data_IF_201710999276
#
_entry.id   IF_201710999276
#
_cell.length_a   1.000
_cell.length_b   1.000
_cell.length_c   1.000
_cell.angle_alpha   90.00
_cell.angle_beta   90.00
_cell.angle_gamma   90.00
#
_symmetry.space_group_name_H-M   'P 1'
#
loop_
_entity.id
_entity.type
_entity.pdbx_description
1 polymer ?
#
# COMPACT_ATOMS: atom_id res chain seq x y z
N UNK A 1 -5.74 7.75 7.38
CA UNK A 1 -6.91 7.52 8.29
C UNK A 1 -6.64 6.47 9.15
N UNK A 2 -7.37 6.31 10.20
CA UNK A 2 -6.97 5.28 10.85
C UNK A 2 -7.10 3.54 10.47
N UNK A 3 -6.07 2.92 10.67
CA UNK A 3 -6.05 1.40 10.50
C UNK A 3 -6.24 0.34 11.56
N UNK A 4 -7.13 0.17 12.12
CA UNK A 4 -7.64 -0.54 13.97
C UNK A 4 -7.24 -2.27 12.90
N UNK A 5 -6.61 -2.65 14.53
CA UNK A 5 -6.52 -4.18 13.57
C UNK A 5 -6.39 -4.57 15.78
N UNK A 6 -7.14 -5.71 15.41
CA UNK A 6 -7.79 -6.83 16.69
C UNK A 6 -6.78 -8.00 16.79
N UNK A 7 -6.33 -8.18 17.92
CA UNK A 7 -5.82 -8.99 18.81
C UNK A 7 -6.18 -9.97 19.51
N UNK A 8 -6.37 -11.37 19.12
CA UNK A 8 -7.09 -12.12 19.65
C UNK A 8 -6.51 -13.54 20.17
N UNK A 9 -6.23 -13.63 21.44
CA UNK A 9 -5.60 -15.01 21.86
C UNK A 9 -6.60 -15.81 22.61
N UNK A 10 -6.96 -16.88 22.17
CA UNK A 10 -7.36 -18.25 22.32
C UNK A 10 -6.66 -18.95 23.61
N UNK A 11 -7.23 -19.21 24.54
CA UNK A 11 -6.50 -20.28 26.01
C UNK A 11 -7.46 -20.59 26.72
N UNK A 12 -7.57 -21.60 27.26
CA UNK A 12 -8.37 -22.73 27.85
C UNK A 12 -10.20 -22.47 27.22
N UNK A 13 -10.14 -22.57 25.74
CA UNK A 13 -10.98 -21.98 24.79
C UNK A 13 -11.90 -20.99 25.16
N UNK A 14 -11.08 -20.20 25.41
CA UNK A 14 -12.01 -18.55 25.92
C UNK A 14 -10.87 -17.32 25.30
N UNK A 15 -11.68 -16.68 24.56
CA UNK A 15 -11.36 -15.50 23.84
C UNK A 15 -11.18 -14.37 24.27
N UNK A 16 -9.81 -13.72 24.29
CA UNK A 16 -9.74 -12.58 24.72
C UNK A 16 -9.21 -11.52 23.49
N UNK A 17 -9.88 -10.38 23.87
CA UNK A 17 -9.90 -9.51 22.58
C UNK A 17 -9.31 -7.99 23.01
N UNK A 18 -8.55 -7.55 22.14
CA UNK A 18 -7.03 -6.32 22.47
C UNK A 18 -7.62 -5.83 20.95
N UNK A 19 -7.50 -4.24 21.13
CA UNK A 19 -8.05 -3.75 19.57
C UNK A 19 -6.45 -2.47 19.75
N UNK A 20 -5.88 -2.25 18.83
CA UNK A 20 -5.53 -1.33 18.96
C UNK A 20 -5.15 0.06 17.27
N UNK A 21 -6.06 1.18 17.51
CA UNK A 21 -6.39 1.98 16.11
C UNK A 21 -5.37 2.20 15.23
N UNK A 22 -3.90 1.71 15.07
CA UNK A 22 -3.18 1.92 14.36
C UNK A 22 -2.16 1.27 13.82
N UNK A 23 -2.49 -0.22 14.02
CA UNK A 23 -1.43 -1.41 14.54
C UNK A 23 -2.26 -2.26 12.94
N UNK A 24 -2.84 -1.54 12.39
CA UNK A 24 -3.09 -2.43 10.97
C UNK A 24 -2.01 -2.26 9.95
N UNK A 25 -1.58 -0.54 9.66
CA UNK A 25 -0.62 -0.48 8.86
C UNK A 25 0.81 -1.79 9.38
N UNK A 26 0.73 -1.63 10.69
CA UNK A 26 2.33 -1.88 11.00
C UNK A 26 2.12 -3.65 11.56
N UNK A 27 1.05 -4.40 11.37
CA UNK A 27 0.75 -5.59 11.53
C UNK A 27 1.94 -6.97 11.53
N UNK A 28 2.27 -6.34 10.01
CA UNK A 28 3.43 -7.58 9.91
C UNK A 28 4.73 -7.34 10.62
N UNK A 29 5.24 -5.70 11.16
CA UNK A 29 6.27 -5.12 12.14
C UNK A 29 6.23 -6.42 13.25
N UNK A 30 4.82 -6.38 13.66
CA UNK A 30 4.54 -6.15 15.22
C UNK A 30 4.53 -7.92 15.52
N UNK A 31 4.11 -8.55 14.32
CA UNK A 31 3.86 -10.18 14.53
C UNK A 31 5.73 -10.49 14.63
N UNK A 32 6.77 -10.55 14.05
CA UNK A 32 8.20 -10.62 13.78
C UNK A 32 8.39 -11.31 14.98
N UNK A 33 8.04 -10.43 16.41
CA UNK A 33 8.53 -10.76 17.81
C UNK A 33 7.43 -12.07 18.09
N UNK A 34 7.53 -12.26 17.99
CA UNK A 34 6.71 -13.79 18.50
C UNK A 34 5.32 -13.42 19.82
N UNK A 35 5.24 -15.00 20.00
CA UNK A 35 3.64 -15.04 21.03
C UNK A 35 3.97 -13.94 21.90
N UNK A 36 4.78 -14.25 22.72
CA UNK A 36 4.69 -13.51 24.15
C UNK A 36 5.30 -12.01 24.11
N UNK A 37 5.88 -11.69 22.97
CA UNK A 37 6.14 -9.89 22.73
C UNK A 37 4.95 -9.20 22.80
N UNK A 38 3.98 -9.81 21.49
CA UNK A 38 2.97 -9.55 21.04
C UNK A 38 1.57 -9.46 22.11
N UNK A 39 1.61 -10.88 22.53
CA UNK A 39 0.73 -10.96 23.98
C UNK A 39 0.90 -9.60 24.72
N UNK A 40 1.91 -9.79 25.52
CA UNK A 40 2.40 -8.80 26.13
C UNK A 40 1.89 -7.04 25.89
N UNK A 41 2.61 -6.99 24.50
CA UNK A 41 2.17 -5.62 24.22
C UNK A 41 0.61 -5.65 23.90
N UNK A 42 0.17 -6.43 23.55
CA UNK A 42 -1.91 -5.94 23.02
C UNK A 42 -2.47 -5.99 24.85
N UNK A 43 -2.00 -6.77 25.25
CA UNK A 43 -2.51 -6.43 27.10
C UNK A 43 -2.40 -4.98 27.34
N UNK A 44 -1.11 -4.06 27.15
CA UNK A 44 -1.28 -2.86 26.93
C UNK A 44 -2.43 -1.77 26.16
N UNK A 45 -2.95 -2.35 25.29
CA UNK A 45 -3.81 -2.18 23.98
C UNK A 45 -5.22 -2.05 25.09
N UNK A 46 -6.52 -1.57 24.15
CA UNK A 46 -7.56 -1.33 24.56
C UNK A 46 -8.40 -2.80 24.61
N UNK A 47 -8.46 -3.48 25.78
CA UNK A 47 -9.64 -4.78 25.89
C UNK A 47 -10.89 -4.47 25.56
N UNK A 48 -11.41 -5.03 24.32
CA UNK A 48 -13.01 -5.71 24.31
C UNK A 48 -13.80 -6.28 25.05
N UNK A 49 -14.54 -5.99 25.01
CA UNK A 49 -15.60 -7.65 25.40
C UNK A 49 -15.88 -8.22 24.27
N UNK A 50 -16.04 -8.36 22.94
CA UNK A 50 -16.63 -9.22 22.26
C UNK A 50 -15.34 -8.45 20.78
N UNK A 51 -15.80 -9.40 19.85
CA UNK A 51 -15.11 -8.55 18.38
C UNK A 51 -16.25 -7.52 17.75
N UNK A 52 -15.13 -7.05 17.11
CA UNK A 52 -15.64 -5.93 16.14
C UNK A 52 -15.42 -5.80 14.50
N UNK A 53 -16.43 -5.41 14.07
CA UNK A 53 -16.61 -5.04 12.37
C UNK A 53 -16.01 -3.82 12.35
N UNK A 54 -15.00 -2.83 13.34
CA UNK A 54 -14.31 -1.41 12.81
C UNK A 54 -13.26 -2.04 12.72
N UNK A 55 -12.38 -2.81 11.79
CA UNK A 55 -11.11 -3.09 11.72
C UNK A 55 -10.40 -3.51 10.44
N UNK A 56 -9.53 -2.63 10.26
CA UNK A 56 -8.82 -3.24 8.89
C UNK A 56 -7.85 -4.46 8.37
N UNK A 57 -7.42 -5.27 9.98
CA UNK A 57 -6.48 -6.24 10.09
C UNK A 57 -6.74 -6.88 11.09
N UNK A 58 -5.29 -8.00 11.83
CA UNK A 58 -5.72 -8.13 12.95
C UNK A 58 -5.07 -9.67 12.80
N UNK A 59 -4.62 -10.43 14.18
CA UNK A 59 -4.22 -11.49 14.30
C UNK A 59 -5.25 -12.23 15.41
N UNK A 60 -5.34 -13.45 15.17
CA UNK A 60 -5.94 -14.49 15.96
C UNK A 60 -4.73 -15.38 16.36
N UNK A 61 -4.33 -15.80 17.47
CA UNK A 61 -3.60 -16.58 17.97
C UNK A 61 -3.90 -17.46 18.98
N UNK A 62 -4.02 -19.01 18.50
CA UNK A 62 -4.61 -20.21 19.33
C UNK A 62 -3.90 -21.00 20.34
N UNK A 63 -3.48 -20.57 21.22
CA UNK A 63 -1.99 -20.92 22.30
C UNK A 63 -2.96 -23.03 22.80
N UNK A 64 -4.03 -23.30 22.56
CA UNK A 64 -5.13 -24.70 22.67
C UNK A 64 -4.05 -25.29 21.66
N UNK A 65 -4.36 -24.95 20.34
CA UNK A 65 -3.96 -26.09 19.38
C UNK A 65 -2.67 -25.14 18.96
N UNK A 66 -2.00 -24.53 19.18
CA UNK A 66 -0.95 -23.85 18.61
C UNK A 66 -1.25 -23.21 17.18
N UNK A 67 -1.74 -22.40 17.12
CA UNK A 67 -2.37 -22.27 15.34
C UNK A 67 -2.30 -20.58 15.66
N UNK A 68 -1.85 -19.63 14.54
CA UNK A 68 -1.84 -18.64 14.41
C UNK A 68 -2.25 -18.00 13.05
N UNK A 69 -3.26 -17.57 13.04
CA UNK A 69 -3.99 -16.52 12.01
C UNK A 69 -4.26 -15.58 11.82
N UNK A 70 -3.67 -14.87 10.43
CA UNK A 70 -3.43 -13.01 10.57
C UNK A 70 -3.71 -12.48 9.22
N UNK A 71 -3.87 -11.44 9.09
CA UNK A 71 -4.55 -10.36 8.27
C UNK A 71 -4.39 -9.12 7.96
N UNK A 72 -3.60 -8.45 7.38
CA UNK A 72 -3.26 -7.54 6.70
C UNK A 72 -3.28 -6.91 4.84
N UNK A 73 -4.18 -5.97 5.28
CA UNK A 73 -3.50 -5.18 3.08
C UNK A 73 -2.86 -3.98 3.52
N UNK A 74 -1.45 -5.10 3.82
CA UNK A 74 0.18 -4.31 3.37
C UNK A 74 0.40 -4.28 2.04
N UNK A 75 0.29 -3.01 0.99
CA UNK A 75 1.07 -3.59 -0.55
C UNK A 75 2.12 -3.67 -0.15
N UNK A 76 3.59 -3.36 0.93
CA UNK A 76 4.46 -4.26 0.54
C UNK A 76 4.64 -5.39 0.76
N UNK A 77 3.56 -6.18 1.04
CA UNK A 77 3.90 -7.63 0.96
C UNK A 77 3.19 -8.22 -0.21
N UNK A 78 2.44 -7.20 -1.61
CA UNK A 78 2.11 -7.50 -2.75
C UNK A 78 3.22 -8.13 -3.63
N UNK A 79 4.36 -7.77 -3.38
CA UNK A 79 5.03 -8.24 -3.79
C UNK A 79 6.24 -9.88 -3.52
N UNK A 80 5.38 -10.94 -4.67
CA UNK A 80 5.44 -12.63 -4.11
C UNK A 80 6.59 -12.65 -3.32
N UNK A 81 7.33 -12.17 -4.00
CA UNK A 81 9.25 -12.34 -3.19
C UNK A 81 9.59 -11.36 -1.98
N UNK A 82 8.04 -10.54 -1.88
CA UNK A 82 8.94 -9.69 -0.20
C UNK A 82 7.98 -10.68 0.25
N UNK A 83 6.44 -11.36 0.12
CA UNK A 83 5.57 -12.04 1.04
C UNK A 83 6.64 -13.46 1.23
N UNK A 84 7.31 -14.06 0.33
CA UNK A 84 7.95 -15.10 0.48
C UNK A 84 9.49 -15.00 1.28
N UNK A 85 9.91 -14.31 1.66
CA UNK A 85 10.93 -13.96 2.94
C UNK A 85 10.34 -13.38 4.21
N UNK A 86 8.97 -12.89 4.37
CA UNK A 86 8.29 -12.44 5.10
C UNK A 86 7.80 -13.74 6.29
N UNK A 87 7.11 -14.40 5.47
CA UNK A 87 6.95 -15.79 5.48
C UNK A 87 7.67 -16.80 6.39
N UNK A 88 8.91 -17.16 5.79
CA UNK A 88 9.85 -17.57 6.28
C UNK A 88 10.47 -16.60 8.04
N UNK A 89 10.31 -15.77 7.92
CA UNK A 89 10.96 -15.08 9.37
C UNK A 89 9.92 -15.05 9.99
N UNK A 90 8.21 -14.68 9.54
CA UNK A 90 7.17 -15.15 10.69
C UNK A 90 7.16 -17.02 11.20
N UNK A 91 7.49 -17.65 10.18
CA UNK A 91 7.79 -18.89 10.85
C UNK A 91 8.54 -19.39 12.33
N UNK A 92 9.91 -18.35 11.59
CA UNK A 92 11.14 -18.95 12.47
C UNK A 92 10.67 -17.82 13.97
N UNK A 93 9.95 -16.91 13.65
CA UNK A 93 9.24 -16.35 15.25
C UNK A 93 8.75 -16.80 15.73
N UNK A 94 7.63 -17.85 14.83
CA UNK A 94 6.43 -18.35 15.66
C UNK A 94 6.96 -19.89 15.52
N UNK A 95 7.63 -20.86 16.12
CA UNK A 95 7.90 -22.11 16.20
C UNK A 95 7.66 -23.14 16.72
N UNK A 96 6.29 -22.80 17.56
CA UNK A 96 5.64 -23.78 17.96
C UNK A 96 3.98 -23.48 17.37
N UNK A 97 3.81 -22.90 16.43
CA UNK A 97 2.38 -22.52 15.90
C UNK A 97 2.87 -22.74 14.09
N UNK A 98 1.66 -23.78 13.74
CA UNK A 98 1.25 -23.53 12.82
C UNK A 98 0.57 -21.96 12.04
N UNK A 99 1.65 -21.06 11.35
CA UNK A 99 1.38 -19.99 10.78
C UNK A 99 0.45 -19.80 9.61
N UNK A 100 -0.27 -19.74 9.88
CA UNK A 100 -1.31 -19.09 8.18
C UNK A 100 -1.92 -17.57 7.96
N UNK A 101 -1.87 -17.14 6.89
CA UNK A 101 -2.05 -16.18 6.64
C UNK A 101 -4.39 -16.81 6.67
N UNK A 102 -5.29 -15.04 6.67
CA UNK A 102 -6.45 -15.07 6.73
C UNK A 102 -7.06 -15.02 5.10
N UNK A 103 -6.93 -15.65 4.01
CA UNK A 103 -6.48 -15.64 2.70
C UNK A 103 -8.28 -14.74 2.51
N UNK A 104 -9.66 -15.23 2.92
CA UNK A 104 -10.51 -15.01 2.97
C UNK A 104 -10.48 -13.25 4.20
N UNK A 105 -9.35 -12.79 4.21
CA UNK A 105 -9.36 -11.57 5.07
C UNK A 105 -10.20 -11.62 5.91
N UNK A 106 -11.28 -10.74 6.72
CA UNK A 106 -11.83 -10.77 8.28
C UNK A 106 -12.43 -11.60 8.02
N UNK A 107 -12.54 -12.55 7.19
CA UNK A 107 -13.72 -13.93 7.51
C UNK A 107 -12.99 -14.95 8.27
N UNK A 108 -11.72 -14.97 7.66
CA UNK A 108 -11.14 -16.00 8.25
C UNK A 108 -10.83 -15.84 9.64
N UNK A 109 -10.10 -14.56 9.95
CA UNK A 109 -9.71 -14.42 11.73
C UNK A 109 -10.90 -14.62 12.32
N UNK A 110 -12.08 -13.93 11.70
CA UNK A 110 -13.37 -13.93 12.78
C UNK A 110 -13.52 -15.44 12.89
N UNK A 111 -13.71 -16.27 11.90
CA UNK A 111 -13.63 -18.08 11.85
C UNK A 111 -12.50 -18.69 12.92
N UNK A 112 -11.15 -18.06 12.70
CA UNK A 112 -10.35 -18.73 13.51
C UNK A 112 -10.25 -17.99 14.83
N UNK A 113 -11.47 -17.07 15.36
CA UNK A 113 -11.48 -16.17 16.64
C UNK A 113 -12.97 -17.38 17.54
N UNK A 114 -13.45 -17.97 16.82
CA UNK A 114 -14.69 -18.79 16.62
C UNK A 114 -15.90 -17.86 16.97
N UNK A 115 -15.69 -16.96 16.10
CA UNK A 115 -17.20 -15.59 16.20
C UNK A 115 -18.10 -16.75 15.02
N UNK A 116 -18.99 -16.83 15.40
CA UNK A 116 -20.52 -17.49 14.88
C UNK A 116 -20.40 -15.98 13.60
N UNK A 117 -20.26 -16.16 12.25
CA UNK A 117 -20.33 -14.74 11.58
C UNK A 117 -22.22 -14.29 11.22
N UNK A 118 -22.59 -13.74 11.34
CA UNK A 118 -23.92 -13.20 11.24
C UNK A 118 -24.27 -13.32 9.24
N UNK A 119 -25.23 -14.32 8.95
CA UNK A 119 -25.00 -14.64 7.80
C UNK A 119 -25.61 -13.62 6.64
N UNK A 120 -24.28 -13.34 6.01
CA UNK A 120 -25.07 -12.32 4.87
C UNK A 120 -24.15 -10.94 5.07
N UNK A 121 -23.44 -10.72 6.17
CA UNK A 121 -22.32 -9.75 6.04
C UNK A 121 -21.18 -10.01 5.24
N UNK A 122 -20.91 -9.48 3.72
CA UNK A 122 -19.75 -9.40 2.97
C UNK A 122 -19.41 -8.32 3.59
N UNK A 123 -17.72 -8.93 4.13
CA UNK A 123 -16.96 -7.31 4.31
C UNK A 123 -16.75 -7.15 2.86
N UNK A 124 -17.11 -5.99 2.91
CA UNK A 124 -16.57 -5.23 1.59
C UNK A 124 -15.30 -4.47 1.91
N UNK A 125 -14.43 -6.17 1.83
CA UNK A 125 -12.82 -5.50 1.52
C UNK A 125 -12.41 -5.22 0.15
N UNK A 126 -13.52 -4.49 -0.69
CA UNK A 126 -13.35 -4.27 -2.02
C UNK A 126 -12.14 -2.96 -2.23
N UNK A 127 -10.96 -3.59 -2.15
CA UNK A 127 -9.58 -2.86 -2.57
C UNK A 127 -10.32 -2.59 -4.31
N UNK A 128 -11.05 -1.31 -4.51
CA UNK A 128 -11.11 -0.56 -5.69
C UNK A 128 -10.26 -1.10 -6.85
N UNK A 129 -10.95 -1.75 -7.94
CA UNK A 129 -10.44 -2.71 -8.92
C UNK A 129 -11.19 -1.73 -9.75
N UNK A 130 -10.87 -1.53 -10.71
CA UNK A 130 -10.67 -1.12 -12.59
C UNK A 130 -12.24 -2.28 -12.60
N UNK A 131 -12.86 -2.16 -13.26
CA UNK A 131 -14.35 -2.58 -13.64
C UNK A 131 -13.64 -2.99 -15.04
N UNK A 132 -12.79 -2.22 -16.03
CA UNK A 132 -12.55 -2.86 -17.22
C UNK A 132 -10.79 -2.51 -17.54
N UNK A 133 -10.13 -3.91 -18.60
CA UNK A 133 -8.92 -3.30 -18.69
C UNK A 133 -8.49 -2.09 -20.16
N UNK A 134 -9.18 -1.12 -20.08
CA UNK A 134 -9.09 0.20 -20.57
C UNK A 134 -8.74 1.30 -19.22
N UNK A 135 -9.55 0.82 -18.03
CA UNK A 135 -9.41 1.73 -17.01
C UNK A 135 -8.12 1.18 -15.92
N UNK A 136 -8.00 -0.04 -16.10
CA UNK A 136 -6.60 -0.34 -15.63
C UNK A 136 -5.30 -0.36 -16.29
N UNK A 137 -5.42 0.56 -17.81
CA UNK A 137 -4.66 0.86 -18.42
C UNK A 137 -3.78 1.70 -17.80
N UNK A 138 -2.04 1.77 -17.44
CA UNK A 138 -1.01 2.72 -16.70
C UNK A 138 -1.02 3.58 -18.12
N UNK A 139 -1.58 5.16 -17.43
CA UNK A 139 -1.85 5.97 -18.60
C UNK A 139 -0.24 6.66 -18.55
N UNK A 140 0.90 5.37 -18.87
CA UNK A 140 2.15 6.12 -19.02
C UNK A 140 2.60 6.40 -20.58
N UNK A 141 2.32 6.58 -21.17
CA UNK A 141 2.95 7.34 -22.67
C UNK A 141 1.70 7.85 -23.69
N UNK A 142 0.57 8.37 -23.60
CA UNK A 142 -0.32 8.96 -24.27
C UNK A 142 -0.69 10.53 -23.84
N UNK A 143 0.04 11.32 -23.00
CA UNK A 143 0.11 12.59 -22.82
C UNK A 143 1.19 13.54 -23.65
N UNK A 144 1.25 12.98 -24.78
CA UNK A 144 1.93 13.19 -26.16
C UNK A 144 0.57 13.51 -27.29
N UNK A 145 -0.58 13.88 -26.86
CA UNK A 145 -1.16 14.28 -28.21
C UNK A 145 -2.05 15.60 -27.38
N UNK A 146 -1.54 16.72 -27.32
CA UNK A 146 -1.38 18.05 -28.72
C UNK A 146 -3.05 18.74 -27.83
N UNK A 147 -2.52 19.82 -27.35
CA UNK A 147 -3.10 21.70 -27.39
C UNK A 147 -2.89 22.26 -26.24
N UNK A 148 -2.46 21.96 -24.98
CA UNK A 148 -2.80 22.98 -24.22
C UNK A 148 -1.15 23.82 -23.84
N UNK A 149 -0.83 24.78 -25.01
CA UNK A 149 0.02 25.51 -25.48
C UNK A 149 -0.46 26.86 -23.86
N UNK A 150 0.42 26.11 -22.59
CA UNK A 150 0.58 27.09 -21.79
C UNK A 150 1.83 26.95 -21.14
N UNK A 151 2.81 27.41 -22.04
CA UNK A 151 3.97 28.04 -21.91
C UNK A 151 5.03 28.55 -20.98
N UNK A 152 6.47 28.03 -20.39
CA UNK A 152 6.82 28.35 -19.74
C UNK A 152 6.70 28.32 -18.00
N UNK A 153 6.81 27.17 -17.53
CA UNK A 153 8.20 26.81 -16.13
C UNK A 153 8.75 25.76 -16.36
N UNK A 154 10.89 25.58 -16.34
CA UNK A 154 11.53 24.25 -16.47
C UNK A 154 11.07 23.93 -14.75
N UNK A 155 10.70 22.80 -14.38
CA UNK A 155 11.00 22.86 -13.29
C UNK A 155 10.76 20.92 -13.52
N UNK A 156 11.37 20.44 -14.12
CA UNK A 156 11.32 18.92 -14.79
C UNK A 156 11.99 17.99 -13.51
N UNK A 157 11.55 18.36 -12.25
CA UNK A 157 12.50 17.30 -11.49
C UNK A 157 10.91 16.51 -10.70
N UNK A 158 9.52 16.66 -11.06
CA UNK A 158 8.13 15.89 -11.11
C UNK A 158 7.68 14.67 -11.25
N UNK A 159 9.17 13.95 -12.22
CA UNK A 159 8.92 12.89 -12.86
C UNK A 159 8.92 11.90 -12.02
N UNK A 160 9.32 11.90 -10.73
CA UNK A 160 9.83 10.54 -9.87
C UNK A 160 8.41 10.18 -8.95
N UNK A 161 7.35 10.87 -8.98
CA UNK A 161 6.06 10.88 -8.35
C UNK A 161 5.00 9.17 -8.69
N UNK A 162 5.45 8.77 -9.55
CA UNK A 162 4.80 7.47 -9.50
C UNK A 162 5.56 6.75 -7.81
N UNK A 163 4.74 7.13 -7.00
CA UNK A 163 4.43 6.20 -5.58
C UNK A 163 4.87 5.29 -6.02
N UNK A 164 6.92 4.86 -5.58
CA UNK A 164 7.21 3.31 -5.81
C UNK A 164 6.46 2.62 -5.13
N UNK A 165 5.34 2.57 -4.11
CA UNK A 165 4.41 1.49 -3.96
C UNK A 165 3.02 1.05 -4.93
N UNK A 166 3.18 1.85 -6.12
CA UNK A 166 1.99 1.17 -7.18
C UNK A 166 3.19 -0.25 -7.65
N UNK A 167 2.64 -1.22 -7.01
CA UNK A 167 2.48 -2.38 -7.71
C UNK A 167 2.11 -2.95 -8.99
N UNK A 168 1.88 -3.41 -10.20
CA UNK A 168 1.87 -3.84 -10.87
C UNK A 168 0.86 -5.14 -11.01
N UNK A 169 -0.06 -5.06 -12.57
CA UNK A 169 0.12 -6.48 -12.38
C UNK A 169 0.76 -6.35 -14.23
N UNK A 170 1.03 -8.07 -14.50
CA UNK A 170 2.00 -8.95 -15.58
C UNK A 170 0.61 -9.49 -16.62
N UNK A 171 0.39 -8.96 -17.60
CA UNK A 171 -0.55 -9.83 -18.53
C UNK A 171 0.54 -10.31 -19.57
N UNK A 172 0.49 -11.73 -20.21
CA UNK A 172 1.37 -12.33 -20.91
C UNK A 172 0.07 -13.00 -21.50
N UNK A 173 0.09 -12.51 -23.00
CA UNK A 173 -0.83 -13.06 -23.95
C UNK A 173 0.00 -14.39 -25.16
N UNK A 174 -0.57 -15.51 -24.99
CA UNK A 174 0.15 -16.35 -26.63
C UNK A 174 -0.91 -16.87 -27.09
N UNK A 175 -0.66 -16.23 -28.57
CA UNK A 175 -1.46 -15.81 -29.43
C UNK A 175 -1.39 -17.38 -30.06
N UNK A 176 -2.85 -18.06 -31.18
CA UNK A 176 -2.87 -19.32 -31.38
C UNK A 176 -0.98 -19.55 -32.65
N UNK A 177 -0.78 -18.42 -33.07
CA UNK A 177 0.69 -18.65 -33.52
C UNK A 177 1.78 -18.50 -33.25
N UNK A 178 1.45 -18.52 -31.75
CA UNK A 178 2.69 -18.53 -30.77
C UNK A 178 3.50 -17.25 -30.22
N UNK A 179 2.76 -15.99 -30.85
CA UNK A 179 3.21 -14.73 -30.88
C UNK A 179 2.71 -14.54 -29.44
N UNK A 180 3.56 -14.00 -28.52
CA UNK A 180 3.62 -13.72 -26.90
C UNK A 180 3.60 -12.34 -27.31
N UNK A 181 3.00 -12.09 -26.41
CA UNK A 181 2.33 -10.25 -26.13
C UNK A 181 2.13 -9.87 -24.62
N UNK A 182 3.06 -8.76 -24.33
CA UNK A 182 3.22 -8.53 -23.00
C UNK A 182 2.53 -7.49 -22.82
N UNK A 183 1.68 -7.34 -21.86
CA UNK A 183 1.00 -5.80 -21.05
C UNK A 183 1.09 -5.65 -19.09
N UNK A 184 1.40 -4.25 -19.56
CA UNK A 184 1.46 -3.87 -17.55
C UNK A 184 -0.08 -3.02 -17.32
N UNK A 185 -0.84 -3.32 -16.22
CA UNK A 185 -1.67 -3.00 -16.01
C UNK A 185 -1.36 -2.43 -14.08
N UNK A 186 -2.61 -1.31 -13.91
CA UNK A 186 -1.95 -0.97 -12.53
C UNK A 186 -2.44 -2.66 -11.64
N UNK A 187 -3.50 -3.19 -12.00
CA UNK A 187 -4.14 -4.21 -11.65
C UNK A 187 -5.14 -5.15 -12.35
N UNK A 188 -5.03 -6.11 -11.84
CA UNK A 188 -6.21 -7.21 -12.47
C UNK A 188 -7.45 -6.54 -12.62
N UNK A 189 -8.07 -6.14 -13.79
CA UNK A 189 -9.09 -5.79 -13.69
C UNK A 189 -10.57 -6.74 -13.87
N UNK A 190 -12.06 -6.40 -13.27
CA UNK A 190 -12.91 -7.23 -13.31
C UNK A 190 -13.55 -8.22 -14.75
N UNK A 191 -13.51 -7.41 -15.49
CA UNK A 191 -13.52 -7.82 -16.66
C UNK A 191 -12.75 -9.28 -17.24
N UNK A 192 -11.26 -8.90 -17.38
CA UNK A 192 -10.33 -10.28 -17.06
C UNK A 192 -10.64 -10.99 -16.04
N UNK A 193 -10.90 -10.80 -14.62
CA UNK A 193 -11.03 -12.10 -13.52
C UNK A 193 -12.52 -12.64 -13.93
N UNK A 194 -13.44 -12.04 -14.78
CA UNK A 194 -14.41 -12.52 -15.18
C UNK A 194 -14.48 -13.14 -16.44
N UNK A 195 -13.73 -13.08 -17.17
CA UNK A 195 -13.72 -13.85 -18.78
C UNK A 195 -14.61 -13.13 -19.55
N UNK A 196 -14.92 -11.61 -19.69
CA UNK A 196 -15.96 -10.69 -19.82
C UNK A 196 -15.70 -11.07 -21.48
N UNK A 197 -16.99 -11.38 -22.69
CA UNK A 197 -16.56 -11.43 -24.15
C UNK A 197 -15.89 -10.05 -24.48
N UNK A 198 -14.92 -9.88 -25.10
CA UNK A 198 -13.84 -9.15 -25.55
C UNK A 198 -12.99 -8.44 -24.98
N UNK A 199 -12.33 -8.99 -23.86
CA UNK A 199 -11.28 -8.53 -22.79
C UNK A 199 -9.93 -8.81 -23.98
N UNK A 200 -9.92 -9.92 -24.26
CA UNK A 200 -8.73 -10.27 -24.96
C UNK A 200 -8.59 -9.19 -26.19
N UNK A 201 -9.55 -8.83 -26.56
CA UNK A 201 -9.59 -7.49 -27.92
C UNK A 201 -8.97 -6.65 -26.98
N UNK A 202 -9.73 -6.06 -26.27
CA UNK A 202 -9.11 -5.19 -25.30
C UNK A 202 -7.86 -4.99 -24.99
N UNK A 203 -7.40 -6.30 -24.19
CA UNK A 203 -5.84 -6.54 -23.72
C UNK A 203 -4.60 -6.05 -25.05
N UNK A 204 -5.15 -6.50 -26.65
CA UNK A 204 -4.55 -6.39 -27.88
C UNK A 204 -4.43 -5.06 -28.34
N UNK A 205 -5.53 -4.38 -28.06
CA UNK A 205 -5.71 -2.79 -28.35
C UNK A 205 -3.98 -2.20 -27.67
N UNK A 206 -4.08 -2.35 -26.21
CA UNK A 206 -2.89 -1.95 -25.25
C UNK A 206 -1.60 -2.07 -26.23
N UNK A 207 -0.74 -1.36 -25.87
CA UNK A 207 0.37 -1.36 -26.66
C UNK A 207 1.42 -2.38 -25.91
N UNK A 208 2.23 -3.24 -26.39
CA UNK A 208 3.37 -3.89 -25.90
C UNK A 208 4.21 -3.53 -24.95
N UNK A 209 4.45 -4.00 -24.04
CA UNK A 209 4.99 -3.40 -23.14
C UNK A 209 6.56 -4.12 -22.73
N UNK A 210 7.62 -3.69 -22.04
CA UNK A 210 8.55 -4.58 -21.52
C UNK A 210 8.22 -5.32 -20.28
N UNK A 211 8.97 -6.70 -20.14
CA UNK A 211 8.89 -7.28 -18.79
C UNK A 211 9.11 -6.90 -17.84
N UNK A 212 8.10 -6.39 -17.09
CA UNK A 212 8.42 -4.75 -15.47
C UNK A 212 9.55 -6.10 -14.49
N UNK A 213 10.44 -5.40 -14.02
CA UNK A 213 10.95 -5.65 -13.10
C UNK A 213 10.50 -6.25 -12.04
N UNK A 214 10.45 -7.61 -11.56
CA UNK A 214 9.84 -8.55 -10.54
C UNK A 214 9.33 -7.34 -8.81
N UNK A 215 10.19 -6.30 -8.65
CA UNK A 215 10.34 -5.55 -8.12
C UNK A 215 9.14 -4.39 -7.59
N UNK A 216 8.31 -4.28 -9.25
CA UNK A 216 6.78 -3.73 -9.09
C UNK A 216 5.86 -4.34 -9.18
N UNK A 217 6.10 -5.49 -9.49
CA UNK A 217 5.20 -6.46 -9.86
C UNK A 217 4.50 -7.09 -8.62
N UNK A 218 3.15 -7.05 -8.68
CA UNK A 218 2.24 -7.82 -7.42
C UNK A 218 1.80 -8.98 -7.74
N UNK A 219 0.98 -9.14 -9.10
CA UNK A 219 0.35 -10.00 -9.79
C UNK A 219 0.95 -10.23 -10.83
N UNK A 220 0.35 -11.66 -12.06
CA UNK A 220 0.49 -11.84 -13.11
C UNK A 220 -0.70 -12.98 -13.36
N UNK A 221 -0.63 -12.67 -14.80
CA UNK A 221 -1.89 -13.39 -15.82
C UNK A 221 -1.32 -14.17 -16.77
N UNK A 222 -1.10 -15.24 -17.31
CA UNK A 222 -0.69 -15.65 -18.67
C UNK A 222 -1.61 -16.17 -19.29
N UNK A 223 -2.20 -16.12 -20.34
CA UNK A 223 -3.21 -16.57 -21.11
C UNK A 223 -2.74 -17.18 -22.69
N UNK A 224 -2.64 -18.29 -22.41
CA UNK A 224 -2.47 -18.77 -24.01
C UNK A 224 -3.51 -19.62 -25.04
N UNK A 225 -3.71 -18.37 -25.74
CA UNK A 225 -5.14 -18.69 -26.61
C UNK A 225 -5.23 -20.02 -27.41
N UNK A 226 -3.56 -20.35 -27.65
CA UNK A 226 -4.43 -21.80 -28.51
C UNK A 226 -4.32 -22.89 -27.63
N UNK A 227 -4.26 -22.90 -26.80
CA UNK A 227 -4.17 -24.39 -25.54
C UNK A 227 -5.53 -23.79 -24.64
N UNK A 228 -6.17 -22.72 -24.95
CA UNK A 228 -7.08 -22.81 -23.51
C UNK A 228 -6.78 -22.58 -22.23
N UNK A 229 -5.26 -22.15 -21.84
CA UNK A 229 -4.86 -22.21 -20.96
C UNK A 229 -4.48 -20.92 -20.20
N UNK A 230 -4.78 -21.06 -18.68
CA UNK A 230 -5.10 -19.52 -17.91
C UNK A 230 -4.21 -19.97 -16.85
N UNK A 231 -2.84 -19.34 -16.49
CA UNK A 231 -1.87 -19.31 -15.16
C UNK A 231 -2.49 -18.05 -14.38
N UNK A 232 -2.31 -17.89 -13.19
CA UNK A 232 -2.76 -17.19 -12.45
C UNK A 232 -1.30 -16.66 -11.35
N UNK A 233 -0.72 -15.99 -10.82
CA UNK A 233 0.07 -15.47 -9.63
C UNK A 233 -0.16 -14.39 -9.18
N UNK A 234 0.11 -14.00 -7.48
CA UNK A 234 0.78 -12.96 -7.33
C UNK A 234 0.45 -12.81 -5.72
N UNK A 235 -0.12 -11.88 -5.15
CA UNK A 235 -0.22 -11.38 -3.72
C UNK A 235 -1.47 -12.38 -3.60
N UNK A 236 -1.63 -12.50 -2.12
CA UNK A 236 -3.08 -13.54 -1.61
C UNK A 236 -3.66 -13.09 -2.01
N UNK A 237 -4.42 -11.33 -2.22
CA UNK A 237 -5.61 -10.72 -2.48
C UNK A 237 -6.06 -12.20 -4.11
N UNK A 238 -5.05 -11.60 -4.66
CA UNK A 238 -5.06 -12.39 -6.21
C UNK A 238 -5.09 -13.77 -6.25
N UNK A 239 -4.72 -14.45 -5.36
CA UNK A 239 -4.81 -15.77 -4.77
C UNK A 239 -6.69 -15.99 -4.67
N UNK A 240 -7.55 -15.43 -3.69
CA UNK A 240 -8.80 -15.52 -3.92
C UNK A 240 -9.56 -15.33 -4.56
N UNK A 241 -8.95 -14.68 -5.65
CA UNK A 241 -9.63 -14.90 -7.35
C UNK A 241 -9.83 -15.47 -8.49
N UNK A 242 -8.67 -16.89 -7.96
CA UNK A 242 -8.84 -17.91 -8.51
C UNK A 242 -9.84 -18.51 -9.43
N UNK A 243 -10.49 -18.67 -8.33
CA UNK A 243 -12.18 -19.54 -8.05
C UNK A 243 -12.85 -18.42 -9.04
N UNK A 244 -13.05 -16.97 -9.15
CA UNK A 244 -13.52 -16.00 -9.88
C UNK A 244 -13.31 -16.34 -11.46
N UNK A 245 -11.67 -16.32 -11.81
CA UNK A 245 -11.32 -16.48 -12.85
C UNK A 245 -12.11 -17.79 -12.99
N UNK A 246 -11.74 -19.13 -12.53
CA UNK A 246 -11.72 -20.21 -13.34
C UNK A 246 -13.90 -20.29 -13.40
N UNK A 247 -14.95 -19.69 -12.67
CA UNK A 247 -15.82 -20.05 -13.07
C UNK A 247 -16.34 -18.88 -14.00
N UNK A 248 -15.44 -17.58 -14.34
CA UNK A 248 -15.93 -16.47 -15.68
C UNK A 248 -14.87 -17.27 -16.84
N UNK A 249 -13.61 -18.16 -16.60
CA UNK A 249 -13.32 -18.46 -17.92
C UNK A 249 -13.82 -19.78 -17.97
N UNK A 250 -15.26 -20.24 -18.63
CA UNK A 250 -15.91 -21.32 -18.59
C UNK A 250 -15.01 -21.96 -19.86
N UNK A 251 -14.57 -23.98 -19.51
CA UNK A 251 -13.69 -24.39 -20.83
C UNK A 251 -12.15 -23.87 -20.77
N UNK A 252 -11.71 -22.89 -19.95
CA UNK A 252 -10.14 -23.36 -20.19
C UNK A 252 -9.74 -23.55 -19.24
N UNK A 253 -8.62 -23.88 -19.08
CA UNK A 253 -7.47 -24.50 -17.77
C UNK A 253 -7.21 -23.75 -17.23
N UNK A 254 -8.08 -22.94 -15.93
CA UNK A 254 -6.98 -21.92 -15.46
C UNK A 254 -6.39 -22.73 -13.90
N UNK A 255 -5.14 -22.49 -13.73
CA UNK A 255 -4.80 -23.03 -12.31
C UNK A 255 -3.82 -21.80 -11.80
N UNK A 256 -2.98 -21.86 -10.78
CA UNK A 256 -2.62 -21.50 -9.99
C UNK A 256 -0.78 -21.47 -10.69
N UNK A 257 0.05 -20.44 -10.50
CA UNK A 257 1.33 -20.87 -11.26
C UNK A 257 1.79 -20.77 -9.95
N UNK A 258 2.90 -21.80 -9.48
CA UNK A 258 3.26 -22.00 -8.82
C UNK A 258 5.06 -20.68 -8.44
N UNK A 259 5.33 -21.03 -9.38
CA UNK A 259 7.05 -20.25 -9.57
C UNK A 259 6.87 -18.52 -9.87
N UNK A 260 5.21 -18.30 -9.63
CA UNK A 260 4.95 -17.09 -10.21
C UNK A 260 6.02 -16.39 -11.04
N UNK A 261 6.63 -15.11 -10.85
CA UNK A 261 7.37 -14.22 -11.42
C UNK A 261 8.31 -14.91 -12.72
N UNK A 262 9.06 -16.00 -12.09
CA UNK A 262 10.12 -16.75 -12.77
C UNK A 262 9.07 -17.79 -13.78
N UNK A 263 7.95 -18.30 -13.81
CA UNK A 263 7.51 -19.02 -13.81
C UNK A 263 6.92 -18.62 -16.13
N UNK A 264 6.29 -17.29 -15.96
CA UNK A 264 6.09 -16.46 -16.86
C UNK A 264 7.26 -15.56 -17.20
N UNK A 265 8.45 -15.29 -16.80
CA UNK A 265 9.39 -15.10 -17.76
C UNK A 265 9.91 -16.19 -18.62
N UNK A 266 9.65 -17.49 -17.88
CA UNK A 266 10.60 -18.43 -18.62
C UNK A 266 9.33 -18.78 -19.96
N UNK A 267 8.11 -18.41 -20.11
CA UNK A 267 7.65 -18.39 -21.18
C UNK A 267 7.67 -17.68 -22.18
N UNK A 268 8.03 -16.26 -22.11
CA UNK A 268 9.17 -15.25 -22.83
C UNK A 268 9.89 -15.70 -23.85
N UNK A 269 10.90 -16.73 -23.01
CA UNK A 269 12.35 -16.77 -23.41
C UNK A 269 13.35 -15.94 -23.14
N UNK A 270 12.49 -14.60 -22.56
CA UNK A 270 13.41 -13.59 -21.80
C UNK A 270 13.77 -13.57 -20.22
N UNK A 271 14.88 -13.05 -19.94
CA UNK A 271 15.69 -12.95 -18.84
C UNK A 271 14.68 -11.84 -18.10
N UNK A 272 14.00 -11.86 -17.75
CA UNK A 272 13.02 -10.85 -16.62
C UNK A 272 14.19 -10.51 -15.41
N UNK A 273 13.97 -9.81 -14.86
CA UNK A 273 14.22 -8.68 -13.91
C UNK A 273 14.15 -8.97 -12.23
N UNK A 274 14.60 -10.75 -12.23
CA UNK A 274 14.14 -10.96 -10.51
C UNK A 274 14.93 -10.08 -9.25
N UNK A 275 13.91 -9.82 -8.84
CA UNK A 275 14.15 -9.63 -7.13
C UNK A 275 14.61 -10.18 -5.83
N UNK A 276 16.05 -10.00 -5.99
CA UNK A 276 16.65 -10.40 -5.14
C UNK A 276 16.09 -10.66 -3.66
N UNK A 277 16.39 -11.60 -2.80
CA UNK A 277 16.16 -12.27 -1.55
C UNK A 277 16.81 -10.40 -0.23
N UNK A 278 18.08 -10.43 -0.71
CA UNK A 278 18.36 -8.63 -0.44
C UNK A 278 17.67 -7.47 -0.67
N UNK A 279 17.11 -7.25 -1.53
CA UNK A 279 16.29 -6.09 -2.22
C UNK A 279 14.88 -6.41 -1.55
N UNK A 280 14.57 -7.52 -1.53
CA UNK A 280 13.06 -8.17 -1.07
C UNK A 280 12.84 -7.80 0.76
N UNK A 281 14.21 -7.93 1.43
CA UNK A 281 14.34 -8.02 2.66
C UNK A 281 14.17 -6.39 2.85
N UNK A 282 15.10 -6.06 1.95
CA UNK A 282 14.91 -4.13 2.21
C UNK A 282 13.97 -3.12 2.28
N UNK A 283 12.71 -3.85 1.56
CA UNK A 283 11.30 -3.57 1.79
C UNK A 283 10.90 -2.94 3.11
N UNK A 284 11.42 -4.21 4.07
CA UNK A 284 10.17 -4.72 5.29
C UNK A 284 11.00 -4.80 6.38
N UNK A 285 12.38 -4.84 6.22
CA UNK A 285 13.38 -4.62 7.31
C UNK A 285 13.37 -3.43 8.00
N UNK A 286 13.47 -1.90 7.43
CA UNK A 286 13.39 -0.70 7.83
C UNK A 286 12.48 -0.80 8.86
N UNK A 287 11.09 -0.74 8.30
CA UNK A 287 10.07 -1.25 9.35
C UNK A 287 9.90 -2.21 10.47
N UNK A 288 10.36 -3.38 10.51
CA UNK A 288 10.39 -4.01 11.69
C UNK A 288 11.27 -3.53 13.01
N UNK A 289 12.78 -2.56 12.27
CA UNK A 289 13.65 -1.82 12.88
C UNK A 289 12.83 -0.68 13.77
N UNK A 290 11.77 0.14 13.28
CA UNK A 290 11.43 1.19 13.47
C UNK A 290 10.55 1.02 15.04
N UNK A 291 11.09 1.32 15.64
CA UNK A 291 10.32 1.67 17.23
C UNK A 291 9.05 2.55 17.20
N UNK A 292 9.20 3.48 16.63
CA UNK A 292 8.44 4.34 16.27
C UNK A 292 6.74 4.03 15.51
N UNK A 293 5.71 4.78 16.24
CA UNK A 293 4.66 4.49 15.80
C UNK A 293 3.79 5.56 15.14
N UNK A 294 2.95 5.30 13.80
CA UNK A 294 2.66 6.10 12.78
C UNK A 294 2.95 7.59 13.55
N UNK A 295 3.70 8.30 13.06
CA UNK A 295 3.38 10.21 13.69
C UNK A 295 2.97 10.49 12.42
N UNK A 296 1.37 10.81 12.73
CA UNK A 296 0.66 11.78 12.13
C UNK A 296 0.81 12.83 11.66
N UNK A 297 1.73 13.62 12.56
CA UNK A 297 2.40 14.45 12.60
C UNK A 297 3.44 14.90 11.09
N UNK A 298 3.78 14.01 10.93
CA UNK A 298 5.02 13.35 10.11
C UNK A 298 4.61 13.44 8.44
N UNK A 299 3.38 12.47 8.72
CA UNK A 299 2.94 12.35 7.50
C UNK A 299 2.12 13.07 7.13
N UNK A 300 1.13 14.26 7.76
CA UNK A 300 0.44 15.28 7.30
C UNK A 300 1.76 16.27 7.40
N UNK A 301 2.65 16.37 7.78
CA UNK A 301 4.19 17.36 7.71
C UNK A 301 4.59 17.21 5.50
N UNK A 302 4.55 15.41 5.46
CA UNK A 302 4.37 15.61 4.04
C UNK A 302 3.60 15.61 3.16
N UNK A 303 2.43 15.23 3.41
CA UNK A 303 1.02 15.93 2.65
C UNK A 303 0.67 17.38 2.95
N UNK A 304 1.52 17.97 3.94
CA UNK A 304 1.01 19.16 3.93
C UNK A 304 2.07 19.77 3.27
N UNK A 305 3.42 19.87 3.01
CA UNK A 305 4.54 20.40 2.04
C UNK A 305 3.58 20.31 0.76
N UNK A 306 3.32 19.09 0.28
CA UNK A 306 2.32 19.18 -1.04
C UNK A 306 1.25 19.43 -1.28
N UNK A 307 0.31 19.82 -0.28
CA UNK A 307 -0.74 20.54 -0.16
C UNK A 307 -0.29 21.85 -0.15
N UNK A 308 0.53 22.63 0.51
CA UNK A 308 0.87 23.84 0.54
C UNK A 308 1.18 24.49 -1.26
N UNK A 309 2.02 23.26 -1.08
CA UNK A 309 2.51 23.73 -2.84
C UNK A 309 1.35 23.98 -3.88
N UNK A 310 0.11 22.59 -4.03
CA UNK A 310 -1.08 22.84 -4.80
C UNK A 310 -1.69 24.33 -4.58
N UNK A 311 -1.59 24.60 -3.32
CA UNK A 311 -2.43 25.65 -2.91
C UNK A 311 -1.84 27.28 -2.88
N UNK A 312 -0.63 27.10 -3.06
CA UNK A 312 0.21 27.99 -3.71
C UNK A 312 0.15 28.69 -5.37
N UNK A 313 0.21 26.86 -6.00
CA UNK A 313 -0.06 27.23 -6.98
C UNK A 313 -1.73 27.73 -7.69
N UNK A 314 -2.52 27.18 -6.85
CA UNK A 314 -3.84 27.52 -7.19
C UNK A 314 -4.20 29.10 -6.80
N UNK A 315 -3.43 29.42 -5.83
CA UNK A 315 -3.87 31.16 -4.92
C UNK A 315 -2.90 31.71 -5.92
N UNK A 316 -1.82 31.34 -6.48
CA UNK A 316 -1.08 32.26 -7.13
C UNK A 316 -2.17 32.21 -8.97
N UNK A 317 -2.89 31.29 -9.71
CA UNK A 317 -3.69 31.20 -10.75
C UNK A 317 -4.82 31.88 -10.38
N UNK A 318 -5.42 31.93 -9.20
CA UNK A 318 -6.31 32.83 -8.81
C UNK A 318 -6.25 34.59 -8.57
N UNK A 319 -5.05 34.81 -7.95
CA UNK A 319 -4.49 35.94 -8.04
C UNK A 319 -3.93 36.57 -9.23
N UNK A 320 -3.52 36.28 -10.14
CA UNK A 320 -3.18 36.32 -11.74
C UNK A 320 -4.83 36.41 -12.54
N UNK A 321 -5.70 35.98 -12.33
CA UNK A 321 -6.78 35.89 -12.62
C UNK A 321 -7.95 37.20 -12.75
N UNK A 322 -7.28 37.70 -11.15
CA UNK A 322 -7.84 38.79 -10.24
C UNK A 322 -7.08 40.14 -11.14
N UNK A 323 -5.66 40.03 -10.91
CA UNK A 323 -4.87 41.32 -11.35
C UNK A 323 -4.97 41.73 -12.42
N UNK A 324 -4.73 40.61 -13.74
CA UNK A 324 -5.26 41.46 -15.07
C UNK A 324 -5.96 41.72 -15.53
N UNK A 325 -7.45 41.68 -15.03
CA UNK A 325 -8.30 42.25 -15.91
C UNK A 325 -8.24 43.90 -14.88
N UNK A 326 -8.06 43.93 -13.75
CA UNK A 326 -7.76 45.22 -12.87
C UNK A 326 -6.53 45.80 -13.97
N UNK A 327 -5.54 44.87 -14.43
CA UNK A 327 -4.51 45.79 -15.28
C UNK A 327 -4.82 46.23 -16.28
N UNK A 328 -5.58 45.70 -17.09
CA UNK A 328 -6.10 46.05 -18.24
C UNK A 328 -6.70 47.08 -18.38
N UNK A 329 -8.16 47.55 -17.22
CA UNK A 329 -9.03 48.61 -16.78
C UNK A 329 -7.73 49.63 -16.78
N UNK A 330 -6.89 49.47 -15.78
CA UNK A 330 -6.25 50.42 -15.22
C UNK A 330 -5.49 51.31 -16.63
N UNK A 331 -4.92 50.29 -17.78
CA UNK A 331 -4.28 51.08 -18.56
C UNK A 331 -5.63 51.40 -19.48
N UNK A 332 -6.17 51.13 -20.12
CA UNK A 332 -7.75 51.84 -20.39
C UNK A 332 -7.87 53.34 -19.85
N UNK A 333 -8.00 53.20 -18.49
CA UNK A 333 -8.31 54.60 -17.76
C UNK A 333 -7.09 55.30 -17.49
N UNK A 334 -6.08 55.40 -18.18
CA UNK A 334 -4.69 56.04 -17.61
C UNK A 334 -4.75 56.17 -16.15
N UNK A 335 -5.10 55.07 -15.17
CA UNK A 335 -4.96 55.28 -13.56
C UNK A 335 -4.15 54.27 -13.09
N UNK A 336 -3.14 54.17 -13.92
CA UNK A 336 -1.96 52.79 -13.06
C UNK A 336 -2.04 53.06 -11.90
N UNK A 337 -1.37 53.98 -10.93
CA UNK A 337 -0.75 54.21 -9.93
C UNK A 337 -2.38 53.92 -8.87
N UNK A 338 -2.94 54.18 -9.06
CA UNK A 338 -4.56 53.96 -8.50
C UNK A 338 -4.55 52.57 -8.11
N UNK A 339 -4.47 51.72 -9.68
CA UNK A 339 -4.54 50.54 -9.53
C UNK A 339 -2.99 49.33 -8.94
N UNK A 340 -2.45 49.72 -9.36
CA UNK A 340 -1.32 49.22 -8.58
C UNK A 340 -1.03 48.97 -6.82
N UNK A 341 -2.23 50.35 -6.51
CA UNK A 341 -2.44 50.07 -4.68
C UNK A 341 -3.82 49.54 -5.03
N UNK A 342 -4.28 49.17 -5.73
CA UNK A 342 -5.50 47.93 -5.62
C UNK A 342 -5.14 46.75 -5.45
N UNK A 343 -4.25 46.45 -6.15
CA UNK A 343 -3.70 45.00 -6.82
C UNK A 343 -3.00 44.88 -5.12
N UNK A 344 -2.21 45.47 -4.80
CA UNK A 344 -1.20 45.40 -3.75
C UNK A 344 -2.23 45.61 -2.45
N UNK A 345 -3.30 45.63 -2.38
CA UNK A 345 -4.28 45.44 -1.16
C UNK A 345 -4.74 43.89 -0.95
N UNK A 346 -4.98 43.33 -2.40
CA UNK A 346 -5.32 42.21 -3.03
C UNK A 346 -4.20 41.39 -2.65
N UNK A 347 -3.39 40.76 -3.45
CA UNK A 347 -2.30 40.59 -2.84
C UNK A 347 -2.06 40.31 -1.06
N UNK A 348 -2.07 41.60 -0.52
CA UNK A 348 -1.77 41.57 1.09
C UNK A 348 -2.98 40.45 1.92
N UNK A 349 -4.35 41.28 1.30
CA UNK A 349 -5.47 40.13 1.45
C UNK A 349 -5.31 38.93 1.46
N UNK A 350 -5.26 38.37 0.04
CA UNK A 350 -4.47 37.12 -0.44
C UNK A 350 -3.69 36.06 0.27
N UNK A 351 -2.97 36.72 1.01
CA UNK A 351 -1.49 36.07 1.93
C UNK A 351 -2.28 36.20 3.48
N UNK A 352 -2.80 37.05 3.89
CA UNK A 352 -3.51 36.82 5.17
C UNK A 352 -4.54 36.25 5.38
N UNK A 353 -5.44 35.60 4.90
CA UNK A 353 -6.72 34.76 4.34
C UNK A 353 -5.82 33.51 3.83
N UNK A 354 -4.58 33.48 3.45
CA UNK A 354 -3.81 31.87 3.45
C UNK A 354 -3.57 31.86 4.87
N UNK A 355 -2.61 32.98 5.34
CA UNK A 355 -1.87 32.53 6.60
C UNK A 355 -2.78 32.01 7.50
N UNK A 356 -4.09 33.07 7.77
CA UNK A 356 -4.89 32.50 8.79
C UNK A 356 -5.66 31.18 8.79
N UNK A 357 -6.01 30.97 6.94
CA UNK A 357 -6.45 29.35 6.94
C UNK A 357 -5.15 28.26 7.50
N UNK A 358 -3.87 28.54 7.14
CA UNK A 358 -2.84 27.78 7.55
C UNK A 358 -2.78 27.66 9.06
N UNK A 359 -2.83 29.09 10.27
CA UNK A 359 -3.01 29.09 11.06
C UNK A 359 -4.44 28.27 12.22
N UNK A 360 -5.40 27.96 11.60
CA UNK A 360 -6.59 27.82 12.04
C UNK A 360 -6.50 26.26 11.51
N UNK A 361 -6.17 25.89 10.41
CA UNK A 361 -6.10 24.54 10.12
C UNK A 361 -5.19 23.52 10.92
N UNK A 362 -3.84 23.98 11.61
CA UNK A 362 -2.64 24.18 12.32
C UNK A 362 -3.50 23.79 14.31
N UNK A 363 -3.96 24.78 14.11
CA UNK A 363 -4.26 24.65 15.45
C UNK A 363 -5.86 24.15 15.62
N UNK A 364 -6.83 23.68 14.55
CA UNK A 364 -7.62 22.82 14.64
C UNK A 364 -7.20 21.13 14.74
N UNK A 365 -5.90 20.99 14.06
CA UNK A 365 -4.96 19.81 14.71
C UNK A 365 -4.42 19.92 16.05
N UNK A 366 -3.72 20.61 16.34
CA UNK A 366 -3.40 20.97 17.74
C UNK A 366 -4.44 20.82 18.70
N UNK A 367 -5.60 21.61 18.84
CA UNK A 367 -6.73 20.92 19.33
C UNK A 367 -7.62 19.71 19.39
N UNK A 368 -7.32 19.06 18.45
CA UNK A 368 -8.02 17.51 17.69
C UNK A 368 -7.07 16.77 18.95
N UNK A 369 -5.60 16.80 18.53
CA UNK A 369 -4.79 15.95 19.37
C UNK A 369 -4.68 16.23 20.84
N UNK A 370 -4.93 17.69 21.75
CA UNK A 370 -4.77 18.11 22.72
C UNK A 370 -5.97 17.60 23.40
N UNK A 371 -7.10 17.67 22.69
CA UNK A 371 -8.52 16.95 23.65
C UNK A 371 -8.61 15.48 23.71
N UNK A 372 -7.53 14.56 22.65
CA UNK A 372 -7.47 13.44 22.59
C UNK A 372 -6.22 12.83 23.58
N UNK A 373 -5.30 13.92 24.04
CA UNK A 373 -4.22 13.92 25.02
C UNK A 373 -4.52 14.78 25.99
N UNK A 374 -5.70 14.80 26.62
CA UNK A 374 -6.28 15.47 28.13
C UNK A 374 -6.34 14.58 29.25
N UNK A 375 -4.83 14.14 29.71
CA UNK A 375 -5.07 12.71 30.47
C UNK A 375 -3.05 12.19 31.11
N UNK A 376 -2.80 11.87 30.11
CA UNK A 376 -1.33 11.18 30.27
C UNK A 376 -0.31 11.86 29.22
N UNK A 377 0.21 12.53 29.92
CA UNK A 377 1.71 13.04 29.13
C UNK A 377 2.30 11.66 27.71
N UNK A 378 2.38 11.94 26.59
CA UNK A 378 2.90 10.99 25.60
C UNK A 378 4.08 10.03 25.73
N UNK A 379 3.88 9.36 26.84
CA UNK A 379 4.46 8.18 27.12
C UNK A 379 4.57 7.38 25.38
N UNK A 380 5.01 7.15 24.56
CA UNK A 380 4.72 6.60 22.98
C UNK A 380 4.21 5.41 23.43
N UNK A 381 3.18 5.01 23.70
CA UNK A 381 2.56 3.65 23.69
C UNK A 381 3.64 2.66 22.98
N UNK A 382 4.41 1.82 23.75
CA UNK A 382 5.25 0.68 23.19
C UNK A 382 5.13 -0.03 21.98
N UNK A 383 5.87 -0.39 21.03
CA UNK A 383 5.22 -1.20 20.10
C UNK A 383 6.00 -2.88 20.41
N UNK A 384 5.57 -3.74 19.58
CA UNK A 384 6.19 -5.06 20.16
C UNK A 384 7.48 -5.47 20.38
N UNK A 385 8.01 -6.04 20.91
CA UNK A 385 9.77 -6.47 20.92
C UNK A 385 10.77 -5.21 21.86
N UNK A 386 12.01 -5.27 21.62
CA UNK A 386 12.31 -4.68 22.10
C UNK A 386 12.26 -3.49 21.27
N UNK A 387 12.08 -2.36 22.68
CA UNK A 387 12.22 -0.78 22.64
C UNK A 387 13.55 -0.07 22.29
N UNK A 388 14.58 -1.32 22.66
CA UNK A 388 16.13 -0.31 22.42
C UNK A 388 16.35 -0.88 20.86
N UNK A 389 16.96 0.14 19.97
CA UNK A 389 17.40 0.24 18.61
C UNK A 389 18.49 -1.15 18.84
N UNK A 390 19.54 -1.20 19.27
CA UNK A 390 20.46 -2.04 19.34
C UNK A 390 19.81 -3.57 19.94
N UNK A 391 19.18 -3.56 20.97
CA UNK A 391 18.65 -5.27 21.21
C UNK A 391 17.47 -5.33 19.99
N UNK A 392 16.63 -4.51 19.31
CA UNK A 392 15.99 -5.28 17.96
C UNK A 392 16.96 -5.69 17.31
N UNK A 393 18.50 -4.25 16.68
CA UNK A 393 18.72 -4.85 16.16
C UNK A 393 19.30 -6.70 15.95
N UNK A 394 19.70 -6.44 17.27
CA UNK A 394 20.16 -7.87 17.27
C UNK A 394 19.33 -8.63 17.13
N UNK A 395 18.06 -9.12 17.96
CA UNK A 395 17.32 -10.00 18.30
C UNK A 395 16.46 -10.52 16.55
N UNK A 396 16.97 -9.19 15.46
CA UNK A 396 15.85 -9.28 14.21
C UNK A 396 17.44 -10.13 13.27
N UNK A 397 18.38 -9.87 13.70
CA UNK A 397 19.96 -10.87 13.18
C UNK A 397 19.84 -11.72 13.46
N UNK A 398 19.40 -12.19 14.81
CA UNK A 398 19.07 -13.63 15.06
C UNK A 398 18.00 -14.47 14.09
N UNK A 399 17.09 -13.69 14.00
CA UNK A 399 15.98 -14.19 13.61
C UNK A 399 16.09 -14.39 11.56
N UNK A 400 17.18 -13.62 11.44
CA UNK A 400 17.69 -13.49 10.00
C UNK A 400 18.30 -14.88 9.58
N UNK A 401 19.32 -14.63 10.35
CA UNK A 401 20.44 -15.87 10.43
C UNK A 401 19.50 -17.19 10.93
N UNK A 402 18.87 -17.46 11.69
CA UNK A 402 18.13 -18.89 11.83
C UNK A 402 17.61 -19.03 10.56
N UNK A 403 16.98 -18.18 9.77
CA UNK A 403 16.24 -18.22 8.46
C UNK A 403 17.47 -18.79 7.39
N UNK A 404 18.62 -18.31 7.64
CA UNK A 404 19.66 -18.21 6.34
C UNK A 404 19.71 -17.34 5.37
N UNK A 405 19.12 -16.08 5.95
CA UNK A 405 18.88 -14.89 5.57
C UNK A 405 20.34 -13.99 5.57
N UNK A 406 20.29 -12.68 4.31
CA UNK A 406 21.18 -11.73 4.75
C UNK A 406 21.10 -11.14 6.26
N UNK A 407 22.43 -10.49 6.90
CA UNK A 407 22.75 -10.11 8.01
C UNK A 407 21.78 -8.34 7.97
N UNK A 408 21.26 -7.94 8.82
CA UNK A 408 20.95 -6.26 8.53
C UNK A 408 22.15 -5.35 8.25
N UNK A 409 23.58 -5.51 8.32
CA UNK A 409 24.51 -4.82 7.80
C UNK A 409 24.63 -4.97 6.29
N UNK A 410 24.14 -6.47 5.89
CA UNK A 410 24.53 -6.55 4.84
C UNK A 410 22.70 -5.74 3.67
N UNK A 411 22.10 -5.82 4.31
CA UNK A 411 20.55 -5.68 3.75
C UNK A 411 20.60 -3.90 3.87
N UNK A 412 21.39 -3.21 5.00
CA UNK A 412 20.89 -1.54 5.06
C UNK A 412 21.33 -0.97 3.96
N UNK A 413 22.79 -1.56 2.89
CA UNK A 413 23.05 -0.34 2.20
C UNK A 413 22.02 -0.77 0.75
N UNK A 414 20.78 -1.55 0.86
CA UNK A 414 19.49 -1.56 -0.15
C UNK A 414 18.62 -1.37 0.13
N UNK A 415 18.75 -0.13 1.48
CA UNK A 415 17.05 0.23 1.91
C UNK A 415 16.76 1.52 0.90
N UNK A 416 15.74 1.83 0.75
CA UNK A 416 15.42 2.73 -0.10
C UNK A 416 15.68 3.95 0.28
N UNK A 417 15.94 5.32 -0.49
CA UNK A 417 16.91 5.94 -0.47
C UNK A 417 15.69 7.26 1.46
N UNK A 418 16.39 7.52 1.73
CA UNK A 418 15.78 7.97 3.53
C UNK A 418 14.74 9.15 3.46
N UNK A 419 14.91 9.60 2.46
CA UNK A 419 13.14 10.57 1.89
C UNK A 419 11.65 9.41 2.34
N UNK A 420 11.81 7.97 1.63
CA UNK A 420 11.09 6.76 2.28
C UNK A 420 10.81 6.69 3.89
N UNK A 421 12.27 6.91 4.81
CA UNK A 421 12.62 6.43 5.80
C UNK A 421 11.83 7.38 7.08
N UNK A 422 11.76 8.10 6.18
CA UNK A 422 11.26 9.49 6.92
C UNK A 422 9.58 9.78 7.36
N UNK A 423 8.99 8.89 6.72
CA UNK A 423 7.64 8.59 7.36
C UNK A 423 7.96 7.33 8.41
N UNK A 424 8.79 6.91 8.86
CA UNK A 424 8.76 6.08 9.99
C UNK A 424 9.94 6.23 10.91
N UNK A 425 10.58 7.45 10.67
CA UNK A 425 11.73 8.14 11.33
C UNK A 425 11.26 9.68 12.09
#
# INVERSE_FOLDING_TARGET
MSEPAIFVFVRDKTCRFYLDRWAGVFLFRDLIWGPDQLENWAQTTTELADWTNDIGGGVVVDYDEHKMTWYNDNGQLDVPKVADVYDRLLKNAWPEFAVSFADRGLSDLASAAGVEHPDGVEFDDEVYRAETVGEAEIEGNNEQDEDDEFEDDEDEDDQDLFDLETVLAWVTIVSQDGTIQQRTLQQLPDDLLNGDDGVLLELEKLGQTEIPPESIVGSGMWIDVGKGEIRLWGARSVRRDLVRVQEGWQGWDVQWAEGAYPDQCQLDGALGTSMSEVAALARIVPTMLSTKRFDLGMVFGVLGDKLKETAIKATGCLLMLICIPMLVLGFVTERLPAMAVSIGVVFCLAVIVFKYGEHRVRKSFSQSNSKSAGGDTSESRPVPGPLDDGERRAQLTVLLNRCGMASVDQIEPHFPDHNMLNLFD
#
